data_IF_063304593257
#
_entry.id   IF_063304593257
#
_cell.length_a   1.000
_cell.length_b   1.000
_cell.length_c   1.000
_cell.angle_alpha   90.00
_cell.angle_beta   90.00
_cell.angle_gamma   90.00
#
_symmetry.space_group_name_H-M   'P 1'
#
loop_
_entity.id
_entity.type
_entity.pdbx_description
1 polymer ?
#
# COMPACT_ATOMS: atom_id res chain seq x y z
N UNK A 1 15.92 1.93 9.34
CA UNK A 1 14.76 2.78 10.26
C UNK A 1 14.99 4.69 9.84
N UNK A 2 16.38 5.06 10.25
CA UNK A 2 16.61 6.42 10.46
C UNK A 2 16.50 6.79 9.01
N UNK A 3 16.36 6.26 7.98
CA UNK A 3 16.40 6.91 6.52
C UNK A 3 14.39 6.93 6.18
N UNK A 4 13.69 6.24 6.82
CA UNK A 4 12.53 5.93 6.84
C UNK A 4 12.05 7.45 7.32
N UNK A 5 12.57 7.66 8.62
CA UNK A 5 12.06 8.39 9.62
C UNK A 5 12.48 10.35 8.72
N UNK A 6 13.83 10.45 8.54
CA UNK A 6 14.07 11.32 7.67
C UNK A 6 13.53 11.58 6.31
N UNK A 7 12.87 10.66 5.91
CA UNK A 7 12.27 10.39 4.36
C UNK A 7 13.15 10.54 3.27
N UNK A 8 14.30 9.92 3.50
CA UNK A 8 15.72 9.66 2.48
C UNK A 8 15.00 8.22 2.04
N UNK A 9 14.30 8.28 0.51
CA UNK A 9 13.77 7.01 0.45
C UNK A 9 14.71 6.32 -0.62
N UNK A 10 15.33 6.93 -1.14
CA UNK A 10 16.57 6.08 -1.88
C UNK A 10 17.57 5.21 -1.05
N UNK A 11 17.75 5.42 -0.09
CA UNK A 11 18.56 4.89 0.99
C UNK A 11 17.84 3.97 1.44
N UNK A 12 16.76 4.24 1.39
CA UNK A 12 15.56 3.67 2.31
C UNK A 12 15.50 2.11 1.48
N UNK A 13 15.09 2.37 -0.18
CA UNK A 13 15.10 1.23 -0.92
C UNK A 13 16.45 -0.05 -1.05
N UNK A 14 17.55 0.88 -0.99
CA UNK A 14 18.91 0.06 -1.13
C UNK A 14 18.91 -0.72 0.49
N UNK A 15 18.04 -0.08 1.64
CA UNK A 15 18.00 -0.55 2.54
C UNK A 15 17.36 -1.95 2.91
N UNK A 16 16.15 -1.22 2.17
CA UNK A 16 15.28 -2.62 2.03
C UNK A 16 15.41 -3.61 1.05
N UNK A 17 16.31 -3.40 0.67
CA UNK A 17 16.57 -4.89 -0.59
C UNK A 17 17.90 -5.74 0.63
N UNK A 18 18.26 -5.30 1.08
CA UNK A 18 19.54 -6.03 2.19
C UNK A 18 18.63 -6.89 3.30
N UNK A 19 17.14 -5.98 3.57
CA UNK A 19 16.83 -6.38 4.82
C UNK A 19 16.00 -7.71 4.03
N UNK A 20 15.65 -7.53 2.87
CA UNK A 20 14.93 -8.90 2.43
C UNK A 20 15.65 -9.58 1.70
N UNK A 21 17.08 -9.36 1.78
CA UNK A 21 18.14 -10.77 1.69
C UNK A 21 17.94 -11.82 2.83
N UNK A 22 18.34 -10.60 3.87
CA UNK A 22 18.30 -11.01 5.81
C UNK A 22 17.38 -12.19 5.81
N UNK A 23 15.47 -11.31 5.11
CA UNK A 23 14.74 -12.06 5.93
C UNK A 23 14.32 -13.35 4.89
N UNK A 24 14.86 -13.66 3.58
CA UNK A 24 14.76 -14.46 2.81
C UNK A 24 15.80 -15.97 3.26
N UNK A 25 16.77 -15.56 3.77
CA UNK A 25 17.69 -16.51 4.81
C UNK A 25 16.78 -17.20 5.97
N UNK A 26 16.14 -16.68 6.84
CA UNK A 26 15.71 -16.80 7.72
C UNK A 26 14.53 -18.23 7.37
N UNK A 27 14.43 -18.98 8.68
CA UNK A 27 13.49 -20.08 7.94
C UNK A 27 11.89 -19.40 8.69
N UNK A 28 12.01 -18.73 9.70
CA UNK A 28 10.56 -18.31 9.92
C UNK A 28 9.69 -17.15 9.81
N UNK A 29 10.63 -16.13 9.07
CA UNK A 29 10.23 -15.35 8.21
C UNK A 29 10.21 -15.59 6.33
N UNK A 30 10.69 -16.83 6.07
CA UNK A 30 10.91 -16.94 4.75
C UNK A 30 9.54 -16.83 4.00
N UNK A 31 8.03 -17.66 4.66
CA UNK A 31 7.13 -17.51 3.92
C UNK A 31 6.36 -15.92 3.68
N UNK A 32 6.52 -15.21 4.78
CA UNK A 32 5.86 -14.08 5.08
C UNK A 32 6.91 -12.66 4.28
N UNK A 33 8.19 -12.90 3.76
CA UNK A 33 9.28 -11.48 3.26
C UNK A 33 8.24 -10.83 2.33
N UNK A 34 7.44 -11.06 1.53
CA UNK A 34 6.52 -10.89 0.31
C UNK A 34 6.05 -9.79 0.97
N UNK A 35 4.98 -10.11 1.89
CA UNK A 35 4.31 -9.16 2.62
C UNK A 35 4.81 -8.36 3.07
N UNK A 36 6.01 -8.86 3.77
CA UNK A 36 6.83 -7.17 4.88
C UNK A 36 7.33 -6.78 3.63
N UNK A 37 8.14 -6.53 2.24
CA UNK A 37 8.43 -5.75 1.63
C UNK A 37 7.17 -5.14 0.75
N UNK A 38 6.22 -5.76 0.52
CA UNK A 38 5.00 -5.36 -0.03
C UNK A 38 4.28 -3.74 1.27
N UNK A 39 4.45 -3.93 1.98
CA UNK A 39 3.69 -3.09 3.54
C UNK A 39 4.83 -1.96 3.74
N UNK A 40 6.25 -2.84 3.57
CA UNK A 40 6.87 -1.21 3.35
C UNK A 40 7.38 -0.05 2.42
N UNK A 41 6.85 -0.95 1.31
CA UNK A 41 6.72 0.03 -0.50
C UNK A 41 5.16 0.92 0.13
N UNK A 42 4.08 0.11 0.38
CA UNK A 42 3.17 1.05 0.63
C UNK A 42 3.58 2.33 1.73
N UNK A 43 3.56 1.55 2.67
CA UNK A 43 4.11 3.03 3.73
C UNK A 43 4.77 4.23 3.33
N UNK A 44 5.79 3.36 2.61
CA UNK A 44 6.90 4.93 2.18
C UNK A 44 6.00 5.37 1.04
N UNK A 45 5.28 5.21 0.11
CA UNK A 45 4.68 6.10 -0.77
C UNK A 45 3.83 6.72 -0.12
N UNK A 46 2.89 5.77 0.73
CA UNK A 46 1.81 6.92 1.33
C UNK A 46 2.56 8.02 2.28
N UNK A 47 3.56 8.14 2.99
CA UNK A 47 4.27 9.10 3.52
C UNK A 47 4.36 9.97 2.65
N UNK A 48 4.61 9.83 1.42
CA UNK A 48 5.33 10.81 0.48
C UNK A 48 4.34 11.42 0.30
N UNK A 49 3.08 10.61 -0.64
CA UNK A 49 1.73 10.82 -1.04
C UNK A 49 0.92 12.18 -0.28
N UNK A 50 1.26 11.52 1.46
CA UNK A 50 0.51 12.45 2.44
C UNK A 50 0.71 13.88 2.69
N UNK A 51 1.73 14.07 2.38
CA UNK A 51 2.64 15.38 2.34
C UNK A 51 2.39 16.31 1.15
N UNK A 52 1.48 15.73 -0.26
CA UNK A 52 1.45 16.55 -1.28
C UNK A 52 0.19 15.96 -2.19
N UNK A 53 -0.45 17.14 -2.28
CA UNK A 53 -2.30 16.67 -3.11
C UNK A 53 -1.83 16.40 -4.09
N UNK A 54 -0.76 16.96 -5.19
CA UNK A 54 -0.38 16.76 -6.12
C UNK A 54 1.04 16.34 -6.44
N UNK A 55 1.77 15.27 -7.30
CA UNK A 55 2.68 15.00 -7.87
C UNK A 55 3.24 14.72 -9.01
N UNK A 56 4.15 14.90 -9.68
CA UNK A 56 4.57 14.41 -10.98
C UNK A 56 4.92 12.84 -10.92
N UNK A 57 5.18 12.14 -11.13
CA UNK A 57 5.57 10.60 -11.66
C UNK A 57 6.97 10.75 -11.70
N UNK A 58 7.65 11.50 -12.69
CA UNK A 58 9.06 12.02 -12.52
C UNK A 58 9.68 12.19 -10.95
N UNK A 59 9.24 13.67 -10.55
CA UNK A 59 9.33 13.72 -8.89
C UNK A 59 9.61 12.85 -7.84
N UNK A 60 8.67 11.49 -8.01
CA UNK A 60 8.58 10.60 -7.30
C UNK A 60 9.54 9.35 -7.88
N UNK A 61 9.55 9.20 -8.93
CA UNK A 61 10.63 8.67 -9.41
C UNK A 61 12.03 9.13 -8.82
N UNK A 62 12.44 10.66 -9.30
CA UNK A 62 13.65 10.85 -8.41
C UNK A 62 13.93 10.30 -7.11
N UNK A 63 13.00 11.37 -6.37
CA UNK A 63 13.09 10.72 -4.60
C UNK A 63 13.22 9.50 -4.55
N UNK A 64 12.86 8.73 -5.22
CA UNK A 64 13.07 7.18 -4.62
C UNK A 64 14.41 6.24 -5.86
N UNK A 65 14.82 7.57 -6.38
CA UNK A 65 16.22 6.63 -7.21
C UNK A 65 15.71 5.55 -8.28
N UNK A 66 14.48 5.47 -8.71
CA UNK A 66 14.34 4.90 -9.40
C UNK A 66 13.20 4.86 -11.11
N UNK A 67 13.45 3.93 -12.01
CA UNK A 67 12.67 4.64 -13.22
C UNK A 67 10.78 4.91 -12.95
N UNK A 68 10.06 5.80 -13.76
CA UNK A 68 8.83 6.14 -13.57
C UNK A 68 8.43 5.10 -14.21
N UNK A 69 8.95 4.21 -14.89
CA UNK A 69 7.87 2.91 -15.52
C UNK A 69 7.69 2.50 -14.40
N UNK A 70 8.77 1.64 -13.42
CA UNK A 70 8.92 1.32 -12.29
C UNK A 70 7.59 1.57 -11.11
N UNK A 71 7.64 2.75 -10.74
CA UNK A 71 6.74 3.57 -10.38
C UNK A 71 4.83 3.63 -10.78
N UNK A 72 5.01 3.89 -11.95
CA UNK A 72 3.90 3.62 -12.62
C UNK A 72 3.44 2.32 -12.36
N UNK A 73 4.30 1.02 -12.41
CA UNK A 73 3.46 -0.66 -12.34
C UNK A 73 3.46 -0.69 -10.96
N UNK A 74 4.32 0.16 -10.17
CA UNK A 74 3.83 -0.43 -8.41
C UNK A 74 2.34 0.40 -8.27
N UNK A 75 2.70 1.52 -8.05
CA UNK A 75 1.42 2.83 -7.77
C UNK A 75 0.17 1.86 -8.36
N UNK A 76 0.14 1.37 -10.25
CA UNK A 76 -1.07 0.77 -10.09
C UNK A 76 -1.16 -0.62 -9.55
N UNK A 77 -0.49 -1.35 -9.21
CA UNK A 77 -0.55 -2.47 -8.42
C UNK A 77 -1.22 -2.05 -6.95
N UNK A 78 -1.15 -1.16 -6.30
CA UNK A 78 -1.50 -0.64 -4.70
C UNK A 78 -2.67 0.20 -4.94
N UNK A 79 -3.03 1.14 -5.92
CA UNK A 79 -4.26 1.83 -6.18
C UNK A 79 -4.82 0.66 -6.76
N UNK A 80 -5.19 -0.04 -7.54
CA UNK A 80 -6.06 -1.78 -7.72
C UNK A 80 -6.16 -2.15 -6.29
N UNK A 81 -5.40 -2.81 -5.93
CA UNK A 81 -5.58 -3.48 -4.84
C UNK A 81 -6.37 -2.34 -3.63
N UNK A 82 -6.62 -1.32 -3.27
CA UNK A 82 -6.97 -0.41 -2.98
C UNK A 82 -6.00 -0.05 -1.27
N UNK A 83 -4.94 -0.45 -1.32
CA UNK A 83 -3.68 -0.03 -0.61
C UNK A 83 -3.58 1.42 -0.48
N UNK A 84 -3.12 1.95 -1.44
CA UNK A 84 -3.11 3.47 -1.31
C UNK A 84 -4.42 3.85 -1.95
N UNK A 85 -4.64 5.25 -1.62
CA UNK A 85 -5.83 6.45 -1.93
C UNK A 85 -5.78 7.31 -2.70
N UNK A 86 -4.87 6.92 -4.20
CA UNK A 86 -4.36 7.95 -4.93
C UNK A 86 -4.53 7.83 -6.24
N UNK A 87 -4.72 8.42 -7.27
CA UNK A 87 -5.36 8.39 -8.55
C UNK A 87 -3.97 8.70 -9.87
N UNK A 88 -3.69 8.19 -10.27
CA UNK A 88 -2.43 8.51 -11.36
C UNK A 88 -3.34 8.96 -12.94
N UNK A 89 -2.94 9.92 -13.61
CA UNK A 89 -2.58 10.34 -14.81
C UNK A 89 -1.91 10.67 -15.61
N UNK A 90 -1.41 9.32 -16.22
CA UNK A 90 -0.54 8.98 -17.22
C UNK A 90 -0.18 10.06 -18.03
N UNK A 91 -1.03 10.50 -18.88
CA UNK A 91 -0.98 11.53 -20.04
C UNK A 91 -0.41 12.88 -19.15
N UNK A 92 -1.14 13.58 -18.09
CA UNK A 92 -0.06 14.88 -17.46
C UNK A 92 1.24 13.96 -17.56
N UNK A 93 1.49 12.87 -16.52
CA UNK A 93 2.09 12.66 -15.73
C UNK A 93 2.01 12.73 -14.59
N UNK A 94 1.30 13.04 -13.59
CA UNK A 94 0.54 13.51 -12.58
C UNK A 94 0.08 12.85 -11.80
N UNK A 95 0.27 12.46 -10.35
CA UNK A 95 -0.01 11.76 -9.17
C UNK A 95 -0.70 12.87 -8.18
N UNK A 96 -2.49 12.35 -8.36
CA UNK A 96 -3.42 13.04 -7.15
C UNK A 96 -3.92 11.85 -6.05
N UNK A 97 -3.88 12.68 -4.90
CA UNK A 97 -3.86 12.18 -3.64
C UNK A 97 -5.30 12.77 -3.29
N UNK A 98 -6.22 11.35 -3.15
CA UNK A 98 -7.49 11.22 -2.57
C UNK A 98 -7.56 11.42 -1.16
N UNK A 99 -7.95 12.32 -0.50
CA UNK A 99 -7.95 11.82 0.99
C UNK A 99 -9.57 11.84 1.13
N UNK A 100 -9.73 10.32 1.82
CA UNK A 100 -10.70 9.94 2.42
C UNK A 100 -11.05 10.26 3.56
N UNK A 101 -12.12 11.08 4.06
CA UNK A 101 -12.39 11.45 4.95
C UNK A 101 -12.92 10.10 6.40
N UNK A 102 -12.30 10.23 7.39
CA UNK A 102 -12.04 9.32 8.49
C UNK A 102 -13.35 8.55 8.66
N UNK A 103 -14.31 9.13 8.38
CA UNK A 103 -16.09 9.10 8.41
C UNK A 103 -16.49 8.03 7.69
N UNK A 104 -16.08 8.13 6.07
CA UNK A 104 -16.07 7.23 5.30
C UNK A 104 -15.46 5.77 5.21
N UNK A 105 -14.39 6.29 5.36
CA UNK A 105 -13.40 4.67 5.55
C UNK A 105 -14.29 4.29 6.84
N UNK A 106 -14.61 5.08 7.92
CA UNK A 106 -15.28 4.17 8.71
C UNK A 106 -16.45 3.43 8.90
N UNK A 107 -17.05 4.19 7.82
CA UNK A 107 -18.96 3.11 7.19
C UNK A 107 -18.39 2.13 6.12
N UNK A 108 -17.34 2.30 5.29
CA UNK A 108 -17.12 1.10 4.58
C UNK A 108 -16.42 -0.20 5.45
N UNK A 109 -16.12 0.22 6.49
CA UNK A 109 -15.50 -0.47 7.45
C UNK A 109 -16.71 -1.54 8.19
N UNK A 110 -17.74 -0.96 8.42
CA UNK A 110 -18.62 -1.27 9.27
C UNK A 110 -19.20 -2.05 8.26
N UNK A 111 -19.93 -1.57 7.05
CA UNK A 111 -20.43 -2.30 5.85
C UNK A 111 -20.03 -3.55 6.16
N UNK A 112 -18.59 -3.71 5.48
CA UNK A 112 -17.55 -5.19 4.94
C UNK A 112 -17.68 -5.79 6.29
N UNK A 113 -17.37 -5.86 7.60
CA UNK A 113 -17.73 -6.79 8.56
C UNK A 113 -19.21 -7.03 8.98
N UNK A 114 -20.02 -6.00 8.66
CA UNK A 114 -21.79 -6.32 8.81
C UNK A 114 -22.24 -7.61 7.18
N UNK A 115 -21.52 -7.08 6.60
CA UNK A 115 -21.62 -8.41 5.37
C UNK A 115 -20.82 -9.82 5.85
N UNK A 116 -20.06 -9.51 6.50
CA UNK A 116 -19.28 -10.80 6.90
C UNK A 116 -20.44 -11.80 8.00
N UNK A 117 -20.57 -10.70 8.48
CA UNK A 117 -21.85 -11.24 10.14
C UNK A 117 -22.62 -11.91 9.16
N UNK A 118 -23.42 -11.25 8.52
CA UNK A 118 -25.13 -11.23 7.80
C UNK A 118 -24.73 -12.92 7.10
N UNK A 119 -23.87 -12.80 6.36
CA UNK A 119 -23.36 -14.33 5.74
C UNK A 119 -23.15 -15.35 6.43
N UNK A 120 -22.28 -15.33 7.49
CA UNK A 120 -22.28 -16.61 8.92
C UNK A 120 -23.47 -16.33 9.37
N UNK A 121 -24.63 -15.75 10.30
CA UNK A 121 -25.49 -15.64 10.47
C UNK A 121 -26.50 -16.56 9.60
N UNK A 122 -26.60 -16.50 8.46
CA UNK A 122 -27.46 -16.87 7.49
C UNK A 122 -26.91 -18.21 7.12
N UNK A 123 -25.92 -18.72 6.97
CA UNK A 123 -25.50 -20.24 6.86
C UNK A 123 -25.84 -20.77 7.82
N UNK A 124 -25.10 -20.37 9.23
CA UNK A 124 -25.59 -20.82 10.55
C UNK A 124 -27.11 -21.64 10.70
N UNK A 125 -28.11 -20.60 10.21
CA UNK A 125 -29.45 -20.52 10.01
C UNK A 125 -29.99 -21.41 9.18
N UNK A 126 -29.63 -22.08 8.06
CA UNK A 126 -29.60 -22.60 6.95
C UNK A 126 -29.62 -24.71 7.72
N UNK A 127 -28.47 -24.61 8.55
CA UNK A 127 -27.94 -25.72 9.16
C UNK A 127 -28.74 -26.01 10.34
N UNK A 128 -29.53 -25.19 11.20
CA UNK A 128 -30.63 -25.50 12.37
C UNK A 128 -31.91 -25.77 11.91
N UNK A 129 -32.00 -25.14 10.88
CA UNK A 129 -33.24 -25.95 10.59
C UNK A 129 -33.64 -26.81 9.56
N UNK A 130 -32.84 -27.55 9.38
CA UNK A 130 -32.38 -28.55 8.51
C UNK A 130 -32.48 -29.97 9.63
#
# INVERSE_FOLDING_TARGET
>A
MRSFYQCNYQEFFQSLAEIEGIIKKNRYTYLHYQYYVREMRIRAYSQLLESYRSVTLASIAESFGVTVDFIDRDLSRFIASGALTCKIDKVAGIVETTRLHNQTQSYNEVIKSGDVLLNRVQKLGRVINL
#
